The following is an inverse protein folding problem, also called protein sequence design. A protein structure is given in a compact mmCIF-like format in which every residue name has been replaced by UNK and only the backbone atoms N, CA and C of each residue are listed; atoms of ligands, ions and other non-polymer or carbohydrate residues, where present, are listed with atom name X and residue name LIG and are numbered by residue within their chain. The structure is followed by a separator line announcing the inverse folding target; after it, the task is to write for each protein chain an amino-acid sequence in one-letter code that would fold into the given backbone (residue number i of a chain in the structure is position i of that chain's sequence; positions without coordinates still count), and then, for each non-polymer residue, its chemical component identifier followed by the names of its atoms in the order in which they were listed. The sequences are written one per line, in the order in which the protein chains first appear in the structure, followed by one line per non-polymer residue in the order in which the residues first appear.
data_IF_335255961968
#
_entry.id   IF_335255961968
#
_cell.length_a   1.000
_cell.length_b   1.000
_cell.length_c   1.000
_cell.angle_alpha   90.00
_cell.angle_beta   90.00
_cell.angle_gamma   90.00
#
_symmetry.space_group_name_H-M   'P 1'
#
loop_
_entity.id
_entity.type
_entity.pdbx_description
1 polymer ?
#
# COMPACT_ATOMS: atom_id res chain seq x y z
N UNK A 1 22.30 15.69 40.87
CA UNK A 1 23.54 15.15 40.49
C UNK A 1 23.38 13.13 39.87
N UNK A 2 21.92 13.20 40.57
CA UNK A 2 22.23 11.25 40.18
C UNK A 2 22.71 10.63 38.89
N UNK A 3 22.74 11.63 37.96
CA UNK A 3 23.07 10.85 36.85
C UNK A 3 24.64 10.30 36.51
N UNK A 4 25.43 11.73 37.30
CA UNK A 4 26.77 11.59 36.72
C UNK A 4 27.62 10.55 37.20
N UNK A 5 26.91 9.92 37.98
CA UNK A 5 27.88 7.98 38.79
C UNK A 5 26.81 6.63 38.24
N UNK A 6 26.38 7.00 36.99
CA UNK A 6 25.70 5.35 36.22
C UNK A 6 25.25 6.18 34.97
N UNK A 7 26.15 6.36 34.13
CA UNK A 7 26.06 6.57 32.71
C UNK A 7 25.56 5.54 31.98
N UNK A 8 25.69 4.37 32.60
CA UNK A 8 25.54 3.41 31.83
C UNK A 8 23.65 2.79 32.01
N UNK A 9 23.41 3.11 33.37
CA UNK A 9 21.57 2.68 33.16
C UNK A 9 21.28 4.34 32.45
N UNK A 10 21.55 4.92 32.64
CA UNK A 10 20.78 6.71 31.86
C UNK A 10 20.75 6.52 30.08
N UNK A 11 22.37 5.28 29.92
CA UNK A 11 22.01 4.71 28.57
C UNK A 11 21.16 4.00 28.09
N UNK A 12 20.89 3.07 28.93
CA UNK A 12 20.12 1.95 28.51
C UNK A 12 18.40 2.40 28.65
N UNK A 13 17.98 3.30 29.71
CA UNK A 13 16.79 3.67 29.76
C UNK A 13 16.50 4.63 28.50
N UNK A 14 17.88 5.22 27.83
CA UNK A 14 17.61 6.31 26.66
C UNK A 14 17.30 5.54 25.73
N UNK A 15 18.29 4.42 25.60
CA UNK A 15 17.84 3.30 24.25
C UNK A 15 16.53 2.42 24.17
N UNK A 16 15.87 1.75 25.39
CA UNK A 16 14.85 1.50 25.63
C UNK A 16 13.81 2.15 24.97
N UNK A 17 14.08 3.62 24.66
CA UNK A 17 12.83 4.79 24.39
C UNK A 17 12.43 3.66 22.70
N UNK A 18 11.53 2.45 22.59
CA UNK A 18 11.18 2.40 21.14
C UNK A 18 9.87 3.57 20.86
N UNK A 19 11.32 3.73 19.72
CA UNK A 19 10.82 5.08 18.66
C UNK A 19 9.69 4.06 17.99
N UNK A 20 8.47 4.41 18.33
CA UNK A 20 7.15 3.97 17.62
C UNK A 20 7.23 4.81 16.42
N UNK A 21 7.38 4.04 15.14
CA UNK A 21 7.90 5.12 13.79
C UNK A 21 5.62 5.21 14.20
N UNK A 22 6.27 6.60 13.65
CA UNK A 22 4.32 7.09 13.60
C UNK A 22 3.72 6.23 12.30
N UNK A 23 2.87 5.36 12.39
CA UNK A 23 2.12 4.76 11.48
C UNK A 23 1.92 5.73 10.30
N UNK A 24 2.87 6.02 9.10
CA UNK A 24 2.54 7.23 8.20
C UNK A 24 1.12 7.33 7.83
N UNK A 25 0.26 8.22 7.73
CA UNK A 25 -1.16 7.68 7.00
C UNK A 25 -1.30 7.96 5.83
N UNK A 26 -1.64 6.61 5.13
CA UNK A 26 -1.54 6.49 4.06
C UNK A 26 -2.65 7.32 3.48
N UNK A 27 -1.60 7.62 2.72
CA UNK A 27 -2.46 8.86 2.09
C UNK A 27 -1.91 8.79 0.62
N UNK A 28 -2.62 9.65 -0.53
CA UNK A 28 -2.54 9.20 -2.27
C UNK A 28 -2.93 10.79 -2.70
N UNK A 29 -2.03 11.55 -3.05
CA UNK A 29 -1.76 13.10 -3.72
C UNK A 29 -1.85 12.79 -5.20
N UNK A 30 -2.91 13.39 -5.44
CA UNK A 30 -2.64 13.62 -7.05
C UNK A 30 -2.54 15.20 -7.68
N UNK A 31 -2.18 15.69 -8.66
CA UNK A 31 -1.82 16.68 -9.52
C UNK A 31 -1.99 16.39 -10.70
N UNK A 32 -3.16 16.08 -10.97
CA UNK A 32 -4.11 15.56 -12.65
C UNK A 32 -3.50 16.77 -13.62
N UNK A 33 -3.14 17.93 -12.97
CA UNK A 33 -2.16 18.97 -14.28
C UNK A 33 -0.86 18.32 -14.41
N UNK A 34 0.06 18.59 -13.39
CA UNK A 34 1.47 18.02 -14.09
C UNK A 34 1.84 16.32 -14.00
N UNK A 35 0.66 15.60 -14.10
CA UNK A 35 0.57 14.21 -13.78
C UNK A 35 1.65 13.78 -12.97
N UNK A 36 1.68 14.14 -11.57
CA UNK A 36 2.25 13.70 -10.36
C UNK A 36 1.43 12.72 -9.29
N UNK A 37 2.25 11.53 -9.25
CA UNK A 37 1.26 11.31 -8.09
C UNK A 37 1.69 10.80 -6.82
N UNK A 38 1.75 10.98 -5.60
CA UNK A 38 2.47 10.74 -4.26
C UNK A 38 1.89 10.18 -3.52
N UNK A 39 2.48 8.57 -3.25
CA UNK A 39 1.85 7.63 -2.10
C UNK A 39 2.58 7.75 -1.50
N UNK A 40 2.19 7.83 0.20
CA UNK A 40 2.52 8.01 1.26
C UNK A 40 2.00 6.69 2.64
N UNK A 41 2.88 6.33 3.12
CA UNK A 41 2.47 5.01 4.41
C UNK A 41 1.94 3.83 3.32
N UNK A 42 1.35 2.81 3.86
CA UNK A 42 0.71 1.85 3.51
C UNK A 42 -0.28 1.92 3.14
N UNK A 43 -0.69 2.14 1.23
CA UNK A 43 -1.79 2.14 0.92
C UNK A 43 -2.43 1.12 0.15
N UNK A 44 -3.56 0.81 1.15
CA UNK A 44 -4.38 -0.67 0.76
C UNK A 44 -5.38 -0.24 -0.09
N UNK A 45 -5.75 -1.40 -0.91
CA UNK A 45 -6.25 -1.90 -1.80
C UNK A 45 -7.49 -3.09 -1.62
N UNK A 46 -9.00 -2.95 -1.30
CA UNK A 46 -10.27 -4.13 -1.59
C UNK A 46 -9.74 -4.64 -2.56
N UNK A 47 -10.40 -6.07 -2.68
CA UNK A 47 -9.99 -6.79 -3.77
C UNK A 47 -11.30 -6.34 -5.03
N UNK A 48 -10.33 -6.21 -6.42
CA UNK A 48 -11.11 -5.47 -6.96
C UNK A 48 -10.58 -5.74 -8.69
N UNK A 49 -11.91 -5.76 -9.66
CA UNK A 49 -11.12 -5.63 -11.16
C UNK A 49 -11.42 -4.53 -12.09
N UNK A 50 -10.58 -3.81 -12.55
CA UNK A 50 -10.00 -3.04 -13.42
C UNK A 50 -10.16 -3.14 -14.20
N UNK A 51 -11.70 -3.10 -15.44
CA UNK A 51 -11.34 -2.77 -16.78
C UNK A 51 -11.06 -0.94 -17.46
N UNK A 52 -9.56 -0.74 -18.36
CA UNK A 52 -9.23 0.23 -18.45
C UNK A 52 -8.34 0.25 -20.25
N UNK A 53 -9.41 0.87 -20.71
CA UNK A 53 -9.32 0.79 -22.34
C UNK A 53 -9.12 -0.86 -22.62
N UNK A 54 -7.85 -1.51 -23.32
CA UNK A 54 -7.86 -2.71 -23.52
C UNK A 54 -7.02 -2.95 -22.47
N UNK A 55 -7.21 -2.95 -21.14
CA UNK A 55 -6.19 -3.48 -19.95
C UNK A 55 -7.51 -4.09 -19.08
N UNK A 56 -7.73 -5.48 -18.68
CA UNK A 56 -8.31 -5.90 -17.57
C UNK A 56 -7.18 -6.57 -16.51
N UNK A 57 -7.73 -5.35 -15.70
CA UNK A 57 -6.79 -5.76 -14.14
C UNK A 57 -7.56 -6.85 -13.10
N UNK A 58 -7.30 -7.63 -12.19
CA UNK A 58 -7.58 -8.30 -11.17
C UNK A 58 -6.59 -7.95 -10.22
N UNK A 59 -6.81 -7.16 -9.03
CA UNK A 59 -6.32 -7.31 -7.59
C UNK A 59 -6.75 -8.33 -6.84
N UNK A 60 -6.50 -8.84 -6.23
CA UNK A 60 -7.37 -9.94 -5.10
C UNK A 60 -5.78 -11.11 -5.02
N UNK A 61 -6.53 -12.24 -4.02
CA UNK A 61 -6.26 -13.07 -3.70
C UNK A 61 -6.14 -13.67 -5.07
N UNK A 62 -4.16 -13.87 -5.47
CA UNK A 62 -4.27 -14.83 -6.54
C UNK A 62 -4.77 -16.41 -6.31
N UNK A 63 -5.80 -17.09 -7.03
CA UNK A 63 -6.14 -18.38 -6.61
C UNK A 63 -5.24 -18.59 -7.31
N UNK A 64 -4.16 -19.52 -6.71
CA UNK A 64 -3.06 -20.27 -7.49
C UNK A 64 -3.92 -20.96 -8.61
N UNK A 65 -4.14 -21.01 -9.50
CA UNK A 65 -4.83 -22.00 -10.51
C UNK A 65 -3.78 -23.01 -10.82
N UNK A 66 -3.26 -23.90 -9.79
CA UNK A 66 -2.38 -24.58 -10.77
C UNK A 66 -3.24 -25.97 -11.03
N UNK A 67 -3.07 -26.29 -12.04
CA UNK A 67 -4.21 -27.82 -12.91
C UNK A 67 -3.21 -28.93 -12.10
N UNK A 68 -4.16 -29.47 -11.23
CA UNK A 68 -3.92 -30.21 -10.18
C UNK A 68 -3.16 -30.17 -9.37
N UNK A 69 -2.62 -29.21 -8.82
CA UNK A 69 -1.39 -29.11 -7.62
C UNK A 69 -2.32 -28.38 -6.30
N UNK A 70 -2.31 -29.39 -5.53
CA UNK A 70 -2.67 -29.27 -3.83
C UNK A 70 -2.83 -28.34 -3.81
N UNK A 71 -3.98 -27.01 -3.11
CA UNK A 71 -3.86 -25.98 -2.57
C UNK A 71 -3.40 -26.32 -0.97
N UNK A 72 -2.42 -25.93 -0.52
CA UNK A 72 -2.32 -25.86 0.79
C UNK A 72 -3.00 -24.41 1.49
N UNK A 73 -3.91 -24.82 1.60
CA UNK A 73 -4.47 -23.90 2.77
C UNK A 73 -3.89 -23.90 3.92
N UNK A 74 -2.85 -23.09 4.06
CA UNK A 74 -2.27 -22.56 5.25
C UNK A 74 -3.15 -21.29 5.90
N UNK A 75 -3.61 -22.50 7.46
CA UNK A 75 -4.36 -21.94 8.17
C UNK A 75 -3.71 -21.05 8.79
N UNK A 76 -2.95 -20.08 8.41
CA UNK A 76 -2.51 -19.17 8.99
C UNK A 76 -3.79 -17.73 9.17
N UNK A 77 -4.79 -17.61 9.95
CA UNK A 77 -5.76 -16.53 10.49
C UNK A 77 -6.38 -15.35 8.92
N UNK A 78 -6.63 -16.67 8.29
CA UNK A 78 -8.18 -15.87 7.39
C UNK A 78 -7.89 -14.32 6.84
N UNK A 79 -7.05 -13.69 6.90
CA UNK A 79 -6.63 -12.02 6.73
C UNK A 79 -5.96 -13.19 5.56
N UNK A 80 -6.45 -12.67 4.21
CA UNK A 80 -6.17 -12.73 2.70
C UNK A 80 -5.23 -11.04 2.95
N UNK A 81 -4.05 -11.44 2.10
CA UNK A 81 -3.18 -10.57 2.22
C UNK A 81 -3.71 -8.97 1.57
N UNK A 82 -3.53 -8.20 2.52
CA UNK A 82 -3.51 -6.84 1.97
C UNK A 82 -3.13 -6.11 0.77
N UNK A 83 -3.96 -6.07 -0.25
CA UNK A 83 -3.29 -5.50 -1.86
C UNK A 83 -2.38 -4.46 -1.62
N UNK A 84 -1.47 -3.92 -1.98
CA UNK A 84 -0.97 -2.78 -1.52
C UNK A 84 -0.94 -1.88 -3.26
N UNK A 85 -1.68 -0.57 -3.34
CA UNK A 85 -1.36 0.07 -4.02
C UNK A 85 0.12 0.05 -4.40
N UNK A 86 0.55 0.33 -4.12
CA UNK A 86 2.34 0.57 -4.93
C UNK A 86 2.17 -0.40 -5.56
N UNK A 87 1.83 -1.77 -5.26
CA UNK A 87 2.22 -3.11 -6.36
C UNK A 87 1.30 -2.93 -7.42
N UNK A 88 0.02 -2.01 -7.20
CA UNK A 88 -0.93 -1.89 -8.99
C UNK A 88 0.08 -0.79 -9.41
N UNK A 89 0.73 0.24 -8.61
CA UNK A 89 1.25 1.49 -9.79
C UNK A 89 2.35 1.00 -10.71
N UNK A 90 2.78 -0.17 -9.85
CA UNK A 90 4.38 -0.59 -10.42
C UNK A 90 4.16 -1.46 -11.63
N UNK A 91 3.07 -2.26 -11.30
CA UNK A 91 2.65 -3.54 -12.91
C UNK A 91 2.35 -2.30 -13.76
N UNK A 92 1.11 -1.27 -13.84
CA UNK A 92 0.72 -0.25 -14.59
C UNK A 92 2.10 0.47 -14.98
N UNK A 93 2.99 1.17 -14.12
CA UNK A 93 4.28 1.45 -14.73
C UNK A 93 4.87 0.49 -15.88
N UNK A 94 5.29 -0.77 -15.36
CA UNK A 94 5.86 -1.91 -16.20
C UNK A 94 5.33 -2.52 -17.66
N UNK A 95 3.91 -1.88 -17.90
CA UNK A 95 2.81 -2.51 -18.85
C UNK A 95 3.30 -0.65 -19.61
N UNK A 96 3.58 0.29 -19.19
CA UNK A 96 3.95 1.50 -19.65
C UNK A 96 2.41 2.41 -20.32
N UNK A 97 1.77 1.82 -19.23
CA UNK A 97 0.60 2.41 -19.09
C UNK A 97 0.73 4.08 -18.53
N UNK A 98 -0.06 5.15 -19.48
CA UNK A 98 0.11 6.55 -19.68
C UNK A 98 -0.09 7.23 -18.16
N UNK A 99 0.45 8.19 -17.53
CA UNK A 99 0.22 8.31 -16.03
C UNK A 99 -1.17 9.08 -15.65
N UNK A 100 -2.05 9.99 -17.05
CA UNK A 100 -3.44 9.91 -17.36
C UNK A 100 -4.27 8.81 -16.78
N UNK A 101 -4.01 7.87 -16.72
CA UNK A 101 -4.90 6.90 -17.35
C UNK A 101 -4.47 5.95 -15.92
N UNK A 102 -3.76 5.69 -14.94
CA UNK A 102 -3.15 5.69 -13.53
C UNK A 102 -4.01 6.18 -13.07
N UNK A 103 -3.83 7.74 -13.22
CA UNK A 103 -4.76 8.83 -12.33
C UNK A 103 -6.11 8.17 -12.54
N UNK A 104 -6.29 8.09 -13.35
CA UNK A 104 -7.84 7.62 -13.59
C UNK A 104 -8.62 6.86 -12.79
N UNK A 105 -7.55 5.53 -13.01
CA UNK A 105 -7.73 4.51 -12.16
C UNK A 105 -7.55 4.75 -10.72
N UNK A 106 -6.67 5.39 -10.31
CA UNK A 106 -6.89 5.71 -8.55
C UNK A 106 -8.09 6.38 -8.29
N UNK A 107 -8.70 7.48 -9.07
CA UNK A 107 -9.42 8.40 -8.69
C UNK A 107 -10.83 7.19 -8.43
N UNK A 108 -10.97 6.56 -9.47
CA UNK A 108 -11.97 5.21 -9.64
C UNK A 108 -12.24 4.56 -8.22
N UNK A 109 -10.65 4.01 -8.10
CA UNK A 109 -10.32 3.53 -7.01
C UNK A 109 -11.07 4.07 -5.39
N UNK A 110 -10.62 5.37 -5.60
CA UNK A 110 -11.05 6.01 -4.09
C UNK A 110 -12.41 6.31 -4.56
N UNK A 111 -13.47 6.46 -5.73
CA UNK A 111 -14.57 6.94 -5.61
C UNK A 111 -15.15 5.89 -5.55
N UNK A 112 -14.77 4.40 -5.86
CA UNK A 112 -15.50 3.24 -5.32
C UNK A 112 -15.65 2.75 -3.91
N UNK A 113 -14.68 3.46 -3.42
CA UNK A 113 -14.37 3.20 -1.68
C UNK A 113 -13.32 1.98 -1.46
N UNK A 114 -12.59 1.43 -2.50
CA UNK A 114 -11.54 0.66 -2.66
C UNK A 114 -10.72 0.63 -2.20
N UNK A 115 -10.04 1.96 -1.90
CA UNK A 115 -8.72 2.61 -1.69
C UNK A 115 -9.09 3.08 -0.12
N UNK A 116 -8.13 2.27 0.44
CA UNK A 116 -8.05 2.67 1.57
C UNK A 116 -6.61 3.42 1.93
N UNK A 117 -6.80 4.70 2.02
CA UNK A 117 -6.04 6.11 1.92
C UNK A 117 -7.02 6.89 2.34
N UNK A 118 -6.46 8.54 2.64
CA UNK A 118 -6.77 9.65 2.61
C UNK A 118 -6.52 10.31 0.62
N UNK A 119 -7.66 10.62 0.05
CA UNK A 119 -7.49 10.90 -1.24
C UNK A 119 -7.26 12.57 -0.86
N UNK A 120 -6.16 12.87 -2.02
CA UNK A 120 -6.44 14.43 -2.45
C UNK A 120 -6.03 14.48 -4.03
N UNK A 121 -6.80 15.48 -4.70
CA UNK A 121 -6.70 15.84 -5.62
C UNK A 121 -6.61 16.73 -6.13
N UNK A 122 -5.75 18.04 -6.96
CA UNK A 122 -5.90 19.70 -6.95
C UNK A 122 -4.89 19.19 -8.29
#
# INVERSE_FOLDING_TARGET
KQYRDSPVDFVAQVLDVGIENPHTQARVVVNSRSQVVIVTGEVEISPVVISHKNLTIEVGPQAAATPGGFVVLNQDDGRQPSQQLKQLVNALNQLRVPTSDIISIIRELHRSGKLHAVYDEH
#
